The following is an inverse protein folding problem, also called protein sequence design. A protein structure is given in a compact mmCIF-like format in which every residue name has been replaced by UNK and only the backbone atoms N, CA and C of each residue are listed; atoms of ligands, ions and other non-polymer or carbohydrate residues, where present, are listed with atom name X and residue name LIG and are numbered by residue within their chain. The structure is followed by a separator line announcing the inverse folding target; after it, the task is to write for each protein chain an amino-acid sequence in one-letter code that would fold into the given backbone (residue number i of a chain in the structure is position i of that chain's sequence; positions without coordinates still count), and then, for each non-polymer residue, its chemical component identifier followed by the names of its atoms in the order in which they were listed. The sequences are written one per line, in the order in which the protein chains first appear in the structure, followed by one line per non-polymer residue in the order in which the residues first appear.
data_IF_085141971007
#
_entry.id   IF_085141971007
#
_cell.length_a   1.000
_cell.length_b   1.000
_cell.length_c   1.000
_cell.angle_alpha   90.00
_cell.angle_beta   90.00
_cell.angle_gamma   90.00
#
_symmetry.space_group_name_H-M   'P 1'
#
loop_
_entity.id
_entity.type
_entity.pdbx_description
1 polymer ?
#
# COMPACT_ATOMS: atom_id res chain seq x y z
N UNK A 1 17.96 -0.52 15.78
CA UNK A 1 16.60 -0.33 16.34
C UNK A 1 16.18 -1.51 16.85
N UNK A 2 16.01 -2.19 17.83
CA UNK A 2 16.11 -3.44 18.37
C UNK A 2 14.55 -3.80 18.78
N UNK A 3 14.18 -4.79 18.49
CA UNK A 3 12.83 -5.54 18.03
C UNK A 3 11.96 -5.38 19.40
N UNK A 4 12.22 -4.56 20.53
CA UNK A 4 11.61 -4.66 22.00
C UNK A 4 12.02 -3.69 22.56
N UNK A 5 12.57 -2.33 22.28
CA UNK A 5 12.21 -1.20 23.51
C UNK A 5 10.89 -0.17 23.34
N UNK A 6 10.34 -0.38 24.12
CA UNK A 6 9.20 0.19 24.81
C UNK A 6 9.76 1.49 25.23
N UNK A 7 10.00 2.68 24.31
CA UNK A 7 9.90 4.31 24.90
C UNK A 7 8.83 4.80 25.71
N UNK A 8 9.01 4.48 27.50
CA UNK A 8 8.03 4.44 28.38
C UNK A 8 8.55 5.09 29.64
N UNK A 9 9.66 6.02 29.95
CA UNK A 9 9.96 6.87 30.95
C UNK A 9 11.38 6.22 31.98
N UNK A 10 11.56 4.64 31.31
CA UNK A 10 12.66 4.33 32.54
C UNK A 10 13.18 3.54 31.79
N UNK A 11 14.91 3.44 30.91
CA UNK A 11 15.10 2.81 30.66
C UNK A 11 15.95 1.56 31.62
N UNK A 12 15.38 0.49 31.40
CA UNK A 12 16.67 -0.27 32.35
C UNK A 12 17.37 -0.90 31.79
N UNK A 13 18.72 -0.77 32.89
CA UNK A 13 20.37 -1.50 32.05
C UNK A 13 20.31 -2.90 32.59
N UNK A 14 20.40 -4.13 31.82
CA UNK A 14 20.50 -5.18 31.88
C UNK A 14 21.04 -5.93 33.17
N UNK A 15 21.85 -4.70 34.08
CA UNK A 15 22.57 -5.23 34.96
C UNK A 15 21.71 -4.58 36.38
N UNK A 16 20.97 -3.77 36.56
CA UNK A 16 20.40 -3.93 37.68
C UNK A 16 19.03 -3.85 37.49
N UNK A 17 18.45 -4.92 38.01
CA UNK A 17 17.23 -5.30 38.20
C UNK A 17 16.31 -4.87 39.33
N UNK A 18 15.44 -3.88 38.95
CA UNK A 18 14.74 -2.96 39.90
C UNK A 18 13.54 -4.20 40.48
N UNK A 19 13.70 -4.58 41.68
CA UNK A 19 12.34 -5.20 42.05
C UNK A 19 10.34 -5.36 41.90
N UNK A 20 10.42 -3.74 42.06
CA UNK A 20 8.99 -3.30 42.26
C UNK A 20 8.47 -3.16 41.03
N UNK A 21 8.50 -3.88 39.61
CA UNK A 21 7.15 -3.42 38.74
C UNK A 21 6.09 -3.83 38.81
N UNK A 22 5.15 -2.54 38.27
CA UNK A 22 3.93 -2.94 38.14
C UNK A 22 3.20 -3.34 37.30
N UNK A 23 4.37 -4.13 36.33
CA UNK A 23 3.73 -5.29 35.56
C UNK A 23 4.52 -6.15 35.18
N UNK A 24 4.97 -7.39 35.76
CA UNK A 24 5.72 -8.43 35.89
C UNK A 24 4.69 -9.06 34.16
N UNK A 25 5.14 -8.89 33.33
CA UNK A 25 4.96 -9.75 31.88
C UNK A 25 6.51 -9.56 31.09
N UNK A 26 7.26 -10.78 31.20
CA UNK A 26 8.27 -10.76 30.41
C UNK A 26 7.40 -11.43 29.00
N UNK A 27 7.76 -11.02 27.36
CA UNK A 27 6.97 -11.28 26.57
C UNK A 27 7.96 -12.48 26.36
N UNK A 28 8.15 -13.95 26.75
CA UNK A 28 8.62 -15.16 26.52
C UNK A 28 8.67 -15.25 25.13
N UNK A 29 9.32 -14.49 24.00
CA UNK A 29 9.27 -14.97 22.47
C UNK A 29 10.39 -16.42 22.69
N UNK A 30 9.85 -17.31 22.18
CA UNK A 30 10.93 -18.23 21.43
C UNK A 30 11.89 -18.14 20.16
N UNK A 31 12.84 -17.04 20.65
CA UNK A 31 13.43 -16.84 19.54
C UNK A 31 13.91 -17.57 18.81
N UNK A 32 14.31 -19.03 19.18
CA UNK A 32 14.79 -20.16 18.25
C UNK A 32 13.53 -20.61 17.17
N UNK A 33 12.55 -20.51 18.06
CA UNK A 33 11.30 -20.98 16.78
C UNK A 33 11.13 -19.51 15.95
N UNK A 34 10.64 -18.56 16.27
CA UNK A 34 11.09 -17.14 15.51
C UNK A 34 12.15 -17.79 14.63
N UNK A 35 13.30 -17.93 14.71
CA UNK A 35 14.32 -17.48 14.06
C UNK A 35 14.51 -18.90 12.32
N UNK A 36 13.75 -20.16 13.17
CA UNK A 36 13.51 -21.37 12.53
C UNK A 36 12.75 -20.76 11.59
N UNK A 37 11.69 -20.43 11.85
CA UNK A 37 10.64 -19.41 10.83
C UNK A 37 11.04 -18.60 9.69
N UNK A 38 12.05 -17.77 10.26
CA UNK A 38 12.69 -16.94 9.53
C UNK A 38 13.18 -17.15 7.90
N UNK A 39 14.32 -17.91 8.92
CA UNK A 39 15.00 -19.03 7.97
C UNK A 39 14.19 -19.95 6.79
N UNK A 40 13.15 -20.27 7.26
CA UNK A 40 12.45 -21.02 6.23
C UNK A 40 11.77 -20.03 5.39
N UNK A 41 11.27 -18.45 5.55
CA UNK A 41 10.64 -17.79 4.35
C UNK A 41 11.63 -17.98 3.20
N UNK A 42 10.50 -18.21 2.13
CA UNK A 42 10.81 -17.99 1.02
C UNK A 42 10.28 -16.61 0.35
N UNK A 43 11.22 -16.04 -0.42
CA UNK A 43 10.91 -15.39 -1.19
C UNK A 43 9.65 -15.20 -1.77
N UNK A 44 9.07 -13.87 -1.81
CA UNK A 44 7.76 -14.02 -2.37
C UNK A 44 7.59 -14.30 -3.64
N UNK A 45 7.42 -14.88 -4.81
CA UNK A 45 7.18 -15.44 -5.92
C UNK A 45 6.84 -14.00 -6.76
N UNK A 46 7.12 -13.69 -7.46
CA UNK A 46 7.51 -12.29 -8.23
C UNK A 46 6.03 -13.31 -9.43
N UNK A 47 5.44 -12.56 -8.98
CA UNK A 47 3.76 -12.83 -9.65
C UNK A 47 3.64 -12.25 -11.48
N UNK A 48 4.29 -11.31 -11.54
CA UNK A 48 4.62 -10.57 -12.95
C UNK A 48 5.97 -9.36 -12.81
N UNK A 49 6.27 -9.77 -13.40
CA UNK A 49 7.94 -8.88 -13.99
C UNK A 49 6.80 -7.31 -14.57
N UNK A 50 6.99 -6.37 -14.07
CA UNK A 50 6.78 -5.37 -14.47
C UNK A 50 7.88 -4.62 -14.97
N UNK A 51 7.58 -4.51 -16.96
CA UNK A 51 8.35 -3.63 -17.63
C UNK A 51 7.97 -2.84 -18.17
N UNK A 52 9.22 -1.66 -18.32
CA UNK A 52 8.92 -0.05 -18.32
C UNK A 52 8.25 -0.09 -19.62
N UNK A 53 8.38 -1.24 -20.88
CA UNK A 53 7.30 -1.18 -21.76
C UNK A 53 5.60 -1.63 -21.27
N UNK A 54 5.33 -1.95 -20.43
CA UNK A 54 4.14 -2.43 -20.39
C UNK A 54 3.79 -1.11 -19.26
N UNK A 55 4.24 -0.43 -18.55
CA UNK A 55 3.96 0.38 -18.74
C UNK A 55 3.20 1.50 -19.14
N UNK A 56 4.05 2.04 -20.09
CA UNK A 56 4.24 2.75 -21.08
C UNK A 56 3.03 2.41 -21.93
N UNK A 57 2.61 1.21 -22.27
CA UNK A 57 1.72 0.71 -23.41
C UNK A 57 0.28 1.03 -22.29
N UNK A 58 0.11 0.45 -21.03
CA UNK A 58 -0.83 0.74 -20.26
C UNK A 58 -1.22 2.39 -20.42
N UNK A 59 -0.25 3.01 -20.24
CA UNK A 59 -0.65 4.46 -20.36
C UNK A 59 -0.96 5.19 -21.45
N UNK A 60 -0.56 4.79 -22.94
CA UNK A 60 -1.04 5.05 -23.73
C UNK A 60 -2.55 4.48 -24.28
N UNK A 61 -2.65 3.44 -23.81
CA UNK A 61 -4.11 2.70 -23.90
C UNK A 61 -5.28 3.55 -22.89
N UNK A 62 -4.88 3.93 -21.54
CA UNK A 62 -5.98 4.36 -20.76
C UNK A 62 -6.04 5.83 -21.21
N UNK A 63 -4.97 6.38 -21.55
CA UNK A 63 -5.63 7.91 -22.71
C UNK A 63 -5.91 7.73 -23.93
N UNK A 64 -6.31 6.81 -24.77
CA UNK A 64 -6.93 6.34 -25.49
C UNK A 64 -8.63 6.46 -25.05
N UNK A 65 -8.66 5.33 -24.63
CA UNK A 65 -9.63 4.71 -23.71
C UNK A 65 -10.89 6.25 -22.96
N UNK A 66 -9.93 7.05 -22.61
CA UNK A 66 -10.58 8.23 -22.01
C UNK A 66 -11.07 9.15 -23.02
N UNK A 67 -10.30 9.51 -24.31
CA UNK A 67 -10.53 10.04 -25.58
C UNK A 67 -11.79 9.59 -26.15
N UNK A 68 -12.07 8.18 -26.05
CA UNK A 68 -12.63 7.80 -26.70
C UNK A 68 -14.00 7.68 -26.12
N UNK A 69 -14.28 7.39 -24.70
CA UNK A 69 -15.01 7.40 -23.39
C UNK A 69 -15.54 9.33 -24.17
N UNK A 70 -14.99 10.35 -23.65
CA UNK A 70 -15.06 10.94 -23.93
C UNK A 70 -15.82 11.95 -25.20
N UNK A 71 -15.49 11.38 -26.37
CA UNK A 71 -15.87 11.22 -27.90
C UNK A 71 -17.85 10.94 -27.66
N UNK A 72 -17.30 9.87 -27.45
CA UNK A 72 -19.07 9.09 -27.36
C UNK A 72 -19.83 9.69 -26.31
N UNK A 73 -19.16 9.84 -25.07
CA UNK A 73 -20.43 10.33 -24.36
C UNK A 73 -20.63 12.14 -24.85
N UNK A 74 -19.54 12.62 -25.64
CA UNK A 74 -20.18 13.91 -25.94
C UNK A 74 -20.92 14.11 -27.69
N UNK A 75 -21.16 12.81 -28.49
CA UNK A 75 -21.67 12.31 -29.00
C UNK A 75 -23.49 12.17 -28.97
N UNK A 76 -24.05 11.61 -27.75
CA UNK A 76 -24.68 11.38 -26.55
C UNK A 76 -25.66 12.54 -26.36
N UNK A 77 -24.50 13.42 -25.52
CA UNK A 77 -25.40 14.43 -25.21
C UNK A 77 -25.68 15.34 -26.59
N UNK A 78 -25.16 15.39 -27.43
CA UNK A 78 -25.83 15.94 -28.81
C UNK A 78 -26.58 15.18 -29.46
N UNK A 79 -26.70 14.11 -29.31
CA UNK A 79 -27.55 13.36 -30.03
C UNK A 79 -29.13 13.58 -29.20
N UNK A 80 -29.01 13.45 -27.83
CA UNK A 80 -30.37 14.20 -27.03
C UNK A 80 -30.79 15.49 -26.85
N UNK A 81 -31.59 15.29 -27.33
CA UNK A 81 -32.45 16.90 -27.37
C UNK A 81 -32.64 17.43 -26.07
N UNK A 82 -32.66 16.31 -24.96
CA UNK A 82 -33.31 16.56 -23.41
C UNK A 82 -31.66 17.02 -22.90
N UNK A 83 -30.59 16.79 -23.33
CA UNK A 83 -29.56 16.61 -22.45
C UNK A 83 -28.30 17.85 -22.74
N UNK A 84 -28.83 17.71 -23.89
CA UNK A 84 -28.20 19.28 -24.91
C UNK A 84 -28.05 20.46 -24.67
N UNK A 85 -28.34 21.07 -22.98
CA UNK A 85 -28.41 22.04 -22.36
C UNK A 85 -26.85 21.69 -20.91
N UNK A 86 -26.62 20.80 -21.02
CA UNK A 86 -25.36 20.14 -20.56
C UNK A 86 -24.16 20.22 -21.00
N UNK A 87 -24.11 21.18 -22.33
CA UNK A 87 -23.25 20.85 -23.17
C UNK A 87 -23.02 22.14 -22.71
N UNK A 88 -21.86 22.79 -22.47
CA UNK A 88 -21.49 23.98 -21.77
C UNK A 88 -20.43 24.45 -23.21
N UNK A 89 -20.38 25.35 -24.12
CA UNK A 89 -19.40 25.34 -25.11
C UNK A 89 -18.94 26.88 -25.09
N UNK A 90 -17.02 26.30 -24.89
CA UNK A 90 -16.54 27.45 -24.14
C UNK A 90 -16.28 28.38 -25.66
N UNK A 91 -16.36 29.70 -25.44
CA UNK A 91 -16.32 30.80 -26.32
C UNK A 91 -15.07 30.73 -26.64
#
# INVERSE_FOLDING_TARGET
LSSGEFVGMVADNPEEKIELKAFHSEIVNDHAALKQEIDGYLPLPEVRKVSAGIIERNYLQIKQDVRDIIETEMERLLSDPGLSHLVIKKA
#
